data_IF_460842772610
#
_entry.id   IF_460842772610
#
_cell.length_a   1.000
_cell.length_b   1.000
_cell.length_c   1.000
_cell.angle_alpha   90.00
_cell.angle_beta   90.00
_cell.angle_gamma   90.00
#
_symmetry.space_group_name_H-M   'P 1'
#
loop_
_entity.id
_entity.type
_entity.pdbx_description
1 polymer ?
#
# COMPACT_ATOMS: atom_id res chain seq x y z
N UNK A 1 -23.81 -3.32 16.62
CA UNK A 1 -24.23 -2.10 15.43
C UNK A 1 -22.54 -1.30 15.91
N UNK A 2 -21.36 -2.11 15.40
CA UNK A 2 -20.47 -1.74 16.04
C UNK A 2 -19.78 -0.54 14.62
N UNK A 3 -19.71 0.72 15.48
CA UNK A 3 -19.29 2.01 14.34
C UNK A 3 -18.11 1.57 13.64
N UNK A 4 -17.91 1.82 12.32
CA UNK A 4 -16.54 1.74 11.44
C UNK A 4 -16.01 3.40 11.78
N UNK A 5 -15.02 3.49 13.00
CA UNK A 5 -14.69 4.40 13.21
C UNK A 5 -13.59 4.16 12.27
N UNK A 6 -13.12 5.25 11.00
CA UNK A 6 -11.86 5.03 10.07
C UNK A 6 -10.59 5.23 11.15
N UNK A 7 -9.79 4.57 11.48
CA UNK A 7 -8.73 4.56 12.25
C UNK A 7 -7.86 5.85 11.84
N UNK A 8 -7.71 6.87 12.66
CA UNK A 8 -6.96 7.60 12.15
C UNK A 8 -5.43 7.35 12.45
N UNK A 9 -4.54 6.50 11.99
CA UNK A 9 -3.20 5.86 11.96
C UNK A 9 -2.33 6.97 12.27
N UNK A 10 -1.73 7.45 13.05
CA UNK A 10 -0.72 8.69 13.04
C UNK A 10 0.49 7.86 12.21
N UNK A 11 1.18 8.73 11.68
CA UNK A 11 2.78 8.87 10.57
C UNK A 11 3.33 8.02 12.13
N UNK A 12 3.98 6.71 11.69
CA UNK A 12 4.80 5.76 12.33
C UNK A 12 4.05 4.49 12.90
N UNK A 13 2.62 4.78 13.13
CA UNK A 13 1.81 3.44 13.52
C UNK A 13 2.14 2.85 12.72
N UNK A 14 1.94 1.22 12.96
CA UNK A 14 1.34 0.44 11.93
C UNK A 14 0.15 -0.17 11.95
N UNK A 15 -0.31 -0.14 10.94
CA UNK A 15 -1.31 -0.86 10.27
C UNK A 15 -2.20 -2.00 11.62
N UNK A 16 -3.40 -2.25 11.72
CA UNK A 16 -3.25 -3.77 12.72
C UNK A 16 -3.16 -4.64 11.68
N UNK A 17 -2.55 -5.87 12.31
CA UNK A 17 -1.87 -7.14 11.60
C UNK A 17 -3.30 -7.66 10.77
N UNK A 18 -3.29 -8.09 9.93
CA UNK A 18 -4.94 -8.84 9.32
C UNK A 18 -4.13 -9.94 8.83
N UNK A 19 -4.38 -10.81 9.08
CA UNK A 19 -3.94 -12.32 9.14
C UNK A 19 -4.91 -12.98 7.73
N UNK A 20 -4.16 -13.57 6.77
CA UNK A 20 -4.95 -13.63 5.12
C UNK A 20 -6.15 -14.60 5.59
N UNK A 21 -5.70 -15.38 6.58
CA UNK A 21 -6.89 -16.56 6.63
C UNK A 21 -8.31 -16.30 6.99
N UNK A 22 -7.91 -14.78 8.15
CA UNK A 22 -9.37 -14.07 8.69
C UNK A 22 -10.39 -13.01 7.44
N UNK A 23 -9.38 -12.49 6.46
CA UNK A 23 -9.96 -11.39 5.57
C UNK A 23 -10.89 -12.38 4.77
N UNK A 24 -12.00 -11.75 4.34
CA UNK A 24 -13.28 -11.71 3.99
C UNK A 24 -12.79 -11.97 2.15
N UNK A 25 -13.52 -13.09 1.97
CA UNK A 25 -13.66 -13.32 0.40
C UNK A 25 -13.39 -12.31 -0.35
N UNK A 26 -12.90 -11.92 -1.34
CA UNK A 26 -12.96 -10.84 -2.24
C UNK A 26 -13.84 -11.67 -3.10
N UNK A 27 -14.64 -10.74 -3.73
CA UNK A 27 -15.58 -10.96 -4.98
C UNK A 27 -15.97 -10.06 -6.23
N UNK A 28 -15.13 -10.47 -7.18
CA UNK A 28 -14.82 -9.54 -8.37
C UNK A 28 -15.88 -9.74 -9.37
N UNK A 29 -16.64 -8.00 -9.79
CA UNK A 29 -17.11 -8.32 -10.86
C UNK A 29 -16.99 -9.17 -11.93
N UNK A 30 -18.49 -9.71 -12.25
CA UNK A 30 -18.63 -10.32 -13.53
C UNK A 30 -18.19 -12.10 -12.90
N UNK A 31 -18.38 -12.67 -11.53
CA UNK A 31 -17.17 -13.90 -11.14
C UNK A 31 -15.97 -13.85 -11.64
N UNK A 32 -14.89 -12.94 -12.04
CA UNK A 32 -13.60 -13.03 -12.25
C UNK A 32 -13.04 -13.34 -11.60
N UNK A 33 -11.96 -13.94 -11.42
CA UNK A 33 -10.93 -15.15 -10.66
C UNK A 33 -10.13 -14.33 -9.94
N UNK A 34 -9.22 -13.58 -11.29
CA UNK A 34 -7.91 -13.08 -11.27
C UNK A 34 -8.26 -11.36 -11.44
N UNK A 35 -7.52 -10.35 -10.46
CA UNK A 35 -7.07 -8.94 -11.26
C UNK A 35 -5.67 -8.25 -11.70
N UNK A 36 -5.80 -8.28 -13.17
CA UNK A 36 -4.83 -7.37 -13.66
C UNK A 36 -4.19 -5.99 -12.88
N UNK A 37 -3.62 -5.43 -12.02
CA UNK A 37 -3.42 -3.92 -11.73
C UNK A 37 -2.01 -3.73 -12.04
N UNK A 38 -2.32 -3.23 -12.99
CA UNK A 38 -0.86 -2.74 -13.69
C UNK A 38 -0.66 -1.29 -13.12
N UNK A 39 0.49 -1.25 -12.54
CA UNK A 39 1.00 0.15 -12.19
C UNK A 39 2.06 0.15 -12.88
N UNK A 40 2.42 1.84 -13.42
CA UNK A 40 3.58 2.32 -14.44
C UNK A 40 3.68 3.32 -13.68
N UNK A 41 5.30 3.15 -12.68
CA UNK A 41 6.40 3.79 -12.09
C UNK A 41 6.78 4.40 -13.33
N UNK A 42 6.50 5.87 -13.59
CA UNK A 42 7.48 7.13 -14.62
C UNK A 42 8.39 7.76 -13.23
N UNK A 43 9.52 7.05 -13.63
CA UNK A 43 10.67 7.92 -12.29
C UNK A 43 11.71 8.11 -13.54
N UNK A 44 12.15 9.36 -13.73
CA UNK A 44 13.11 10.15 -14.72
C UNK A 44 14.16 10.18 -13.44
N UNK A 45 15.11 9.22 -13.83
CA UNK A 45 16.69 9.62 -13.38
C UNK A 45 17.77 9.33 -13.89
N UNK A 46 18.39 10.65 -14.20
CA UNK A 46 19.43 11.33 -14.73
C UNK A 46 20.76 10.82 -13.88
N UNK A 47 21.13 9.55 -14.17
CA UNK A 47 22.87 8.60 -13.96
C UNK A 47 23.73 9.61 -13.91
N UNK A 48 23.63 10.99 -14.82
CA UNK A 48 24.98 11.53 -14.62
C UNK A 48 24.92 12.94 -13.51
N UNK A 49 23.89 12.91 -12.97
CA UNK A 49 23.21 13.77 -11.92
C UNK A 49 23.46 13.49 -10.74
N UNK A 50 23.89 13.87 -9.35
CA UNK A 50 23.51 13.10 -8.47
C UNK A 50 22.48 13.23 -7.47
N UNK A 51 22.36 11.95 -7.35
CA UNK A 51 20.76 11.54 -7.18
C UNK A 51 20.67 12.21 -5.53
N UNK A 52 19.41 12.99 -5.02
CA UNK A 52 18.41 12.92 -4.47
C UNK A 52 18.77 11.77 -3.16
N UNK A 53 20.02 12.22 -1.93
CA UNK A 53 20.38 11.18 -1.16
C UNK A 53 18.63 11.33 -0.54
N UNK A 54 18.10 10.39 0.58
CA UNK A 54 17.21 10.59 1.19
C UNK A 54 17.97 11.54 2.81
N UNK A 55 17.53 12.57 2.82
CA UNK A 55 17.57 13.32 3.94
C UNK A 55 17.13 12.71 5.58
N UNK A 56 16.35 11.66 5.47
CA UNK A 56 15.29 10.66 6.07
C UNK A 56 16.54 9.54 6.75
N UNK A 57 17.10 9.38 7.73
CA UNK A 57 17.98 8.39 8.44
C UNK A 57 17.12 7.34 8.44
N UNK A 58 18.45 6.18 8.73
CA UNK A 58 17.69 4.95 8.48
C UNK A 58 16.70 4.89 9.96
N UNK A 59 15.59 4.44 10.03
CA UNK A 59 15.18 4.03 11.52
C UNK A 59 15.91 3.17 12.18
#
# INVERSE_FOLDING_TARGET
>A
MQRLSALVTRPGERAPYSAIVDRPPLRLPGGARVVVWTIVNLEVWDIDRPMARQVLPAP
#
